data_IF_017146857187
#
_entry.id   IF_017146857187
#
_cell.length_a   1.000
_cell.length_b   1.000
_cell.length_c   1.000
_cell.angle_alpha   90.00
_cell.angle_beta   90.00
_cell.angle_gamma   90.00
#
_symmetry.space_group_name_H-M   'P 1'
#
loop_
_entity.id
_entity.type
_entity.pdbx_description
1 polymer ?
#
# COMPACT_ATOMS: atom_id res chain seq x y z
N UNK A 1 -26.12 22.54 27.76
CA UNK A 1 -25.84 21.18 28.40
C UNK A 1 -25.33 20.92 29.23
N UNK A 2 -25.58 20.39 30.65
CA UNK A 2 -25.65 19.69 31.51
C UNK A 2 -24.34 18.53 31.92
N UNK A 3 -23.71 18.56 32.91
CA UNK A 3 -22.59 16.98 32.79
C UNK A 3 -23.60 16.05 33.23
N UNK A 4 -24.93 15.91 33.12
CA UNK A 4 -25.57 14.74 33.49
C UNK A 4 -26.01 14.38 32.11
N UNK A 5 -26.63 15.96 31.03
CA UNK A 5 -26.84 15.13 29.90
C UNK A 5 -26.11 14.70 29.45
N UNK A 6 -24.57 15.05 29.39
CA UNK A 6 -23.23 14.46 28.45
C UNK A 6 -23.45 13.09 28.62
N UNK A 7 -23.21 12.85 30.01
CA UNK A 7 -23.16 11.21 30.64
C UNK A 7 -23.98 10.13 29.99
N UNK A 8 -25.86 11.04 29.79
CA UNK A 8 -26.75 9.82 29.64
C UNK A 8 -26.70 10.02 28.27
N UNK A 9 -26.20 10.54 27.07
CA UNK A 9 -26.00 10.40 25.76
C UNK A 9 -24.74 9.67 25.63
N UNK A 10 -23.66 9.95 26.05
CA UNK A 10 -22.97 8.80 25.86
C UNK A 10 -23.16 7.29 26.34
N UNK A 11 -23.56 7.07 27.45
CA UNK A 11 -24.39 5.84 27.42
C UNK A 11 -24.79 5.40 26.12
N UNK A 12 -26.23 6.11 26.06
CA UNK A 12 -26.76 5.52 24.44
C UNK A 12 -25.88 5.66 23.29
N UNK A 13 -24.89 6.35 23.07
CA UNK A 13 -23.77 5.90 21.49
C UNK A 13 -23.24 4.78 22.19
N UNK A 14 -22.48 4.26 23.20
CA UNK A 14 -22.01 3.19 23.67
C UNK A 14 -22.80 2.57 23.65
N UNK A 15 -24.27 1.95 23.72
CA UNK A 15 -24.80 0.94 23.52
C UNK A 15 -25.17 0.33 22.16
N UNK A 16 -25.49 1.60 21.07
CA UNK A 16 -25.81 1.69 20.29
C UNK A 16 -24.27 1.25 18.82
N UNK A 17 -23.31 1.47 19.83
CA UNK A 17 -21.74 1.11 19.68
C UNK A 17 -21.82 -0.68 19.51
N UNK A 18 -22.27 -1.28 20.94
CA UNK A 18 -22.31 -2.38 21.23
C UNK A 18 -23.08 -3.29 20.95
N UNK A 19 -24.66 -2.70 19.86
CA UNK A 19 -25.33 -2.85 19.04
C UNK A 19 -25.09 -3.17 17.65
N UNK A 20 -23.77 -2.69 17.30
CA UNK A 20 -23.12 -3.12 15.98
C UNK A 20 -23.18 -1.63 15.36
N UNK A 21 -23.64 -0.91 15.36
CA UNK A 21 -23.81 0.08 14.76
C UNK A 21 -22.01 0.67 15.06
N UNK A 22 -21.89 1.63 14.05
CA UNK A 22 -20.46 2.28 13.27
C UNK A 22 -20.48 3.67 13.39
N UNK A 23 -20.02 4.55 14.73
CA UNK A 23 -20.13 5.67 14.64
C UNK A 23 -19.10 6.54 14.57
N UNK A 24 -19.01 7.10 13.47
CA UNK A 24 -17.46 7.92 13.35
C UNK A 24 -17.88 9.28 14.15
N UNK A 25 -16.51 9.41 14.89
CA UNK A 25 -16.26 10.96 15.36
C UNK A 25 -15.69 11.74 14.65
N UNK A 26 -15.98 12.47 14.87
CA UNK A 26 -15.32 13.97 13.58
C UNK A 26 -15.49 15.11 14.82
N UNK A 27 -13.94 15.87 14.76
CA UNK A 27 -13.56 17.29 15.34
C UNK A 27 -13.22 18.13 14.08
N UNK A 28 -14.34 19.09 13.82
CA UNK A 28 -13.89 20.25 13.05
C UNK A 28 -14.19 19.66 11.32
N UNK A 29 -15.01 19.00 11.42
CA UNK A 29 -15.61 18.17 10.11
C UNK A 29 -14.03 17.04 9.40
N UNK A 30 -13.34 16.65 10.38
CA UNK A 30 -12.10 15.78 10.00
C UNK A 30 -12.82 14.42 10.76
N UNK A 31 -12.75 13.39 10.51
CA UNK A 31 -12.74 12.05 11.11
C UNK A 31 -11.58 11.75 12.13
N UNK A 32 -11.62 11.63 13.11
CA UNK A 32 -10.70 11.53 14.29
C UNK A 32 -10.91 9.95 14.70
N UNK A 33 -11.67 9.57 14.67
CA UNK A 33 -11.88 8.06 15.58
C UNK A 33 -13.24 6.96 14.98
N UNK A 34 -13.63 5.76 15.24
CA UNK A 34 -14.63 5.07 14.73
C UNK A 34 -14.83 4.49 15.96
N UNK A 35 -15.75 4.30 16.83
CA UNK A 35 -16.92 3.76 17.77
C UNK A 35 -17.38 2.31 16.90
N UNK A 36 -16.88 1.57 17.38
CA UNK A 36 -17.20 0.28 17.12
C UNK A 36 -17.25 -0.85 17.80
N UNK A 37 -18.27 -1.91 17.98
CA UNK A 37 -18.16 -3.34 18.60
C UNK A 37 -16.89 -3.34 19.13
N UNK A 38 -16.87 -4.16 20.37
CA UNK A 38 -15.73 -4.94 20.88
C UNK A 38 -15.28 -6.63 19.69
N UNK A 39 -16.55 -6.86 19.21
CA UNK A 39 -16.21 -8.07 18.26
C UNK A 39 -16.07 -7.59 16.48
N UNK A 40 -16.41 -6.46 16.65
CA UNK A 40 -16.20 -5.69 15.08
C UNK A 40 -14.49 -5.08 15.10
N UNK A 41 -14.06 -4.33 16.25
CA UNK A 41 -12.82 -4.47 16.25
C UNK A 41 -11.91 -5.70 16.17
N UNK A 42 -12.11 -7.06 16.78
CA UNK A 42 -11.37 -7.70 16.80
C UNK A 42 -11.05 -8.60 15.16
N UNK A 43 -12.16 -8.46 14.24
CA UNK A 43 -12.42 -8.55 12.72
C UNK A 43 -11.46 -7.40 11.95
N UNK A 44 -11.19 -6.32 12.13
CA UNK A 44 -9.90 -5.29 11.91
C UNK A 44 -8.57 -5.99 11.87
N UNK A 45 -8.19 -6.59 13.48
CA UNK A 45 -6.81 -7.42 14.09
C UNK A 45 -7.10 -8.40 12.67
N UNK A 46 -8.04 -9.10 13.06
CA UNK A 46 -7.60 -10.41 12.55
C UNK A 46 -7.24 -10.20 11.03
N UNK A 47 -8.02 -9.35 9.86
CA UNK A 47 -7.65 -9.19 8.40
C UNK A 47 -6.45 -8.14 7.93
N UNK A 48 -6.02 -7.37 9.34
CA UNK A 48 -4.78 -7.23 9.63
C UNK A 48 -3.46 -7.96 9.27
N UNK A 49 -3.66 -9.34 10.58
CA UNK A 49 -2.69 -10.10 10.42
C UNK A 49 -2.68 -11.55 9.22
N UNK A 50 -3.75 -11.34 8.65
CA UNK A 50 -4.24 -11.85 7.16
C UNK A 50 -3.57 -11.57 6.42
N UNK A 51 -3.58 -9.92 6.38
CA UNK A 51 -2.67 -9.14 5.30
C UNK A 51 -1.11 -9.36 5.20
N UNK A 52 -0.63 -9.28 6.67
CA UNK A 52 0.28 -9.03 6.59
C UNK A 52 0.97 -10.31 6.25
N UNK A 53 0.24 -11.70 6.92
CA UNK A 53 0.83 -13.22 6.40
C UNK A 53 0.79 -13.20 5.20
N UNK A 54 -0.50 -12.76 4.29
CA UNK A 54 -0.34 -12.58 2.87
C UNK A 54 0.91 -11.49 1.87
N UNK A 55 1.16 -10.71 2.64
CA UNK A 55 2.42 -10.20 2.15
C UNK A 55 3.82 -10.59 2.34
N UNK A 56 3.54 -11.44 3.36
CA UNK A 56 5.08 -12.32 3.70
C UNK A 56 5.19 -13.21 2.56
N UNK A 57 4.16 -14.20 2.99
CA UNK A 57 3.98 -15.01 1.86
C UNK A 57 4.52 -14.63 0.68
N UNK A 58 4.22 -13.84 -0.60
CA UNK A 58 4.36 -12.89 -1.73
C UNK A 58 5.48 -12.83 -1.82
N UNK A 59 6.79 -11.88 -0.85
CA UNK A 59 7.83 -11.63 -0.93
C UNK A 59 9.20 -13.18 -0.54
N UNK A 60 7.99 -14.47 -0.32
CA UNK A 60 9.16 -15.35 -0.29
C UNK A 60 9.30 -16.04 -1.61
N UNK A 61 8.03 -15.74 -2.19
CA UNK A 61 7.54 -16.19 -3.47
C UNK A 61 9.24 -15.33 -4.20
N UNK A 62 8.69 -14.19 -4.07
CA UNK A 62 9.85 -13.01 -4.80
C UNK A 62 11.59 -13.87 -4.31
N UNK A 63 11.52 -14.05 -3.12
CA UNK A 63 12.88 -14.08 -2.90
C UNK A 63 13.22 -15.66 -3.57
N UNK A 64 12.52 -16.92 -3.72
CA UNK A 64 12.73 -18.30 -4.35
C UNK A 64 12.63 -17.59 -5.95
N UNK A 65 12.06 -17.00 -6.99
CA UNK A 65 12.11 -16.68 -7.59
C UNK A 65 13.62 -16.32 -8.23
N UNK A 66 13.96 -15.33 -7.39
CA UNK A 66 15.38 -14.45 -7.06
C UNK A 66 15.99 -15.35 -7.58
N UNK A 67 16.09 -16.36 -6.63
CA UNK A 67 17.22 -17.26 -6.39
C UNK A 67 17.03 -18.15 -7.31
N UNK A 68 16.03 -18.88 -7.77
CA UNK A 68 16.09 -19.53 -9.10
C UNK A 68 16.76 -18.63 -10.53
N UNK A 69 16.38 -17.12 -10.49
CA UNK A 69 17.11 -16.42 -11.33
C UNK A 69 18.25 -16.73 -11.51
N UNK A 70 19.34 -15.93 -10.41
CA UNK A 70 20.30 -16.32 -9.39
C UNK A 70 21.25 -17.48 -10.32
N UNK A 71 20.46 -18.95 -9.93
CA UNK A 71 21.16 -20.04 -10.55
C UNK A 71 21.15 -19.98 -12.23
N UNK A 72 20.41 -19.96 -12.70
CA UNK A 72 20.21 -19.62 -13.98
C UNK A 72 20.71 -18.37 -15.17
N UNK A 73 21.07 -17.87 -14.44
CA UNK A 73 21.39 -16.43 -14.89
C UNK A 73 22.79 -16.79 -14.15
N UNK A 74 23.99 -16.95 -14.34
CA UNK A 74 25.34 -16.20 -13.75
C UNK A 74 25.47 -14.74 -13.93
N UNK A 75 25.38 -13.49 -13.09
CA UNK A 75 25.60 -12.65 -12.96
C UNK A 75 26.92 -12.10 -14.09
N UNK A 76 26.74 -11.27 -14.72
CA UNK A 76 27.59 -10.60 -15.68
C UNK A 76 28.83 -10.63 -15.25
N UNK A 77 30.22 -11.04 -15.51
CA UNK A 77 31.35 -10.61 -15.45
C UNK A 77 32.11 -9.04 -15.84
N UNK A 78 31.61 -8.29 -15.78
CA UNK A 78 32.05 -7.20 -16.05
C UNK A 78 32.41 -6.52 -15.14
N UNK A 79 32.91 -6.87 -13.96
CA UNK A 79 33.43 -6.24 -12.47
C UNK A 79 32.51 -4.90 -12.51
N UNK A 80 31.41 -5.15 -12.59
CA UNK A 80 31.03 -3.71 -12.17
C UNK A 80 29.97 -4.41 -10.90
N UNK A 81 29.81 -3.25 -9.90
CA UNK A 81 28.28 -3.56 -9.02
C UNK A 81 26.82 -3.18 -9.54
N UNK A 82 26.25 -4.15 -8.80
CA UNK A 82 24.81 -3.95 -9.44
C UNK A 82 24.24 -2.38 -9.69
N UNK A 83 24.60 -1.35 -8.70
CA UNK A 83 24.31 -0.14 -8.78
C UNK A 83 24.74 0.49 -10.05
N UNK A 84 26.06 0.03 -10.57
CA UNK A 84 26.84 0.69 -11.63
C UNK A 84 25.98 -0.17 -12.77
N UNK A 85 25.55 -1.34 -12.89
CA UNK A 85 25.49 -1.82 -13.71
C UNK A 85 23.58 -1.31 -14.21
N UNK A 86 23.33 -0.52 -13.20
CA UNK A 86 21.66 -0.42 -13.19
C UNK A 86 21.46 0.94 -13.61
N UNK A 87 23.26 1.68 -13.64
CA UNK A 87 23.08 2.81 -14.42
C UNK A 87 23.68 2.90 -15.42
N UNK A 88 24.61 2.08 -15.63
CA UNK A 88 24.68 2.03 -17.51
C UNK A 88 23.44 0.96 -18.08
N UNK A 89 22.59 0.09 -17.72
CA UNK A 89 21.62 -0.03 -19.03
C UNK A 89 20.65 1.25 -18.93
N UNK A 90 20.66 1.78 -17.88
CA UNK A 90 19.92 3.11 -17.86
C UNK A 90 20.28 4.29 -18.89
N UNK A 91 21.49 4.71 -18.88
CA UNK A 91 21.85 5.37 -20.14
C UNK A 91 22.11 4.84 -21.11
N UNK A 92 22.11 3.38 -21.32
CA UNK A 92 21.71 2.61 -22.93
C UNK A 92 20.53 2.47 -23.23
N UNK A 93 19.55 2.71 -22.69
CA UNK A 93 17.80 3.19 -22.28
C UNK A 93 17.59 3.89 -22.83
N UNK A 94 18.45 5.20 -22.42
CA UNK A 94 17.61 6.53 -22.87
C UNK A 94 18.60 6.68 -23.66
N UNK A 95 19.80 6.45 -24.03
CA UNK A 95 20.56 6.90 -25.40
C UNK A 95 19.19 5.88 -27.13
N UNK A 96 19.04 4.69 -26.83
CA UNK A 96 18.22 4.29 -27.82
C UNK A 96 17.19 4.99 -27.64
N UNK A 97 16.11 5.59 -26.30
CA UNK A 97 15.11 5.91 -26.84
C UNK A 97 15.34 7.71 -27.44
N UNK A 98 16.47 8.68 -27.25
CA UNK A 98 16.43 9.81 -27.95
C UNK A 98 17.17 9.46 -29.47
N UNK A 99 18.05 7.73 -29.76
CA UNK A 99 17.89 7.62 -31.13
C UNK A 99 17.13 7.50 -31.77
N UNK A 100 15.83 6.95 -31.13
CA UNK A 100 14.74 6.71 -31.99
C UNK A 100 14.11 7.89 -32.52
N UNK A 101 13.51 8.12 -33.95
CA UNK A 101 13.00 9.06 -34.76
C UNK A 101 11.68 9.48 -34.09
N UNK A 102 11.53 10.88 -33.39
CA UNK A 102 10.19 11.24 -32.55
C UNK A 102 9.57 11.24 -33.17
N UNK A 103 8.06 10.52 -33.04
CA UNK A 103 6.82 10.67 -34.02
C UNK A 103 6.91 12.06 -33.96
N UNK A 104 6.37 12.41 -35.39
CA UNK A 104 5.95 13.64 -35.40
C UNK A 104 4.39 14.11 -35.52
N UNK A 105 4.01 14.14 -34.11
CA UNK A 105 2.77 14.30 -33.60
C UNK A 105 1.86 15.68 -34.14
N UNK A 106 2.21 16.19 -35.03
CA UNK A 106 1.97 17.37 -35.49
C UNK A 106 0.84 16.98 -36.95
N UNK A 107 0.30 16.02 -37.34
CA UNK A 107 0.06 15.68 -38.51
C UNK A 107 -1.52 15.38 -37.83
N UNK A 108 -1.96 15.43 -36.47
CA UNK A 108 -3.28 14.67 -36.11
C UNK A 108 -4.80 15.88 -36.29
N UNK A 109 -4.51 17.45 -36.58
CA UNK A 109 -5.43 18.28 -36.62
C UNK A 109 -5.88 18.60 -38.05
N UNK A 110 -6.73 17.79 -38.51
CA UNK A 110 -7.67 18.33 -39.45
C UNK A 110 -8.94 17.80 -39.61
#
# INVERSE_FOLDING_TARGET
MTPTEMRKRLGEILDAASAGERILIERDHRPIAWLVSPEDARRFDEDKEAKIARSLAALDRLTELSERIAMEHAPPDDGLTDAAWIQEERERRMDRIDGLPHPDWSQDDD
#
